data_IF_880890943236
#
_entry.id   IF_880890943236
#
_cell.length_a   1.000
_cell.length_b   1.000
_cell.length_c   1.000
_cell.angle_alpha   90.00
_cell.angle_beta   90.00
_cell.angle_gamma   90.00
#
_symmetry.space_group_name_H-M   'P 1'
#
loop_
_entity.id
_entity.type
_entity.pdbx_description
1 polymer ?
#
# COMPACT_ATOMS: atom_id res chain seq x y z
N UNK A 1 -12.71 -28.33 4.57
CA UNK A 1 -11.57 -28.34 3.96
C UNK A 1 -10.28 -29.35 4.55
N UNK A 2 -9.65 -29.99 4.02
CA UNK A 2 -8.49 -30.84 4.32
C UNK A 2 -8.04 -29.87 5.18
N UNK A 3 -6.69 -30.38 5.96
CA UNK A 3 -5.33 -29.16 6.50
C UNK A 3 -4.50 -28.79 5.61
N UNK A 4 -4.35 -29.35 4.14
CA UNK A 4 -3.74 -28.95 3.37
C UNK A 4 -4.30 -27.69 2.48
N UNK A 5 -5.70 -27.91 1.97
CA UNK A 5 -5.97 -27.32 1.52
C UNK A 5 -6.27 -25.77 2.52
N UNK A 6 -5.94 -25.68 3.64
CA UNK A 6 -6.48 -24.63 4.46
C UNK A 6 -4.93 -23.89 4.66
N UNK A 7 -3.89 -24.62 4.60
CA UNK A 7 -2.54 -24.23 4.44
C UNK A 7 -2.48 -23.38 2.86
N UNK A 8 -2.91 -24.21 1.78
CA UNK A 8 -2.42 -23.23 0.61
C UNK A 8 -3.27 -22.35 0.18
N UNK A 9 -4.45 -22.07 0.69
CA UNK A 9 -5.77 -21.00 1.06
C UNK A 9 -4.89 -20.33 2.10
N UNK A 10 -4.29 -20.53 2.87
CA UNK A 10 -3.30 -18.82 3.85
C UNK A 10 -2.04 -18.77 3.06
N UNK A 11 -1.29 -19.59 2.35
CA UNK A 11 -0.51 -19.06 1.32
C UNK A 11 -0.91 -18.24 0.22
N UNK A 12 -2.13 -18.46 -0.45
CA UNK A 12 -2.16 -17.94 -1.47
C UNK A 12 -2.81 -16.51 -0.69
N UNK A 13 -3.78 -15.90 0.27
CA UNK A 13 -3.94 -15.01 1.04
C UNK A 13 -2.61 -14.34 1.47
N UNK A 14 -1.91 -15.02 2.17
CA UNK A 14 -0.29 -14.21 2.36
C UNK A 14 0.23 -13.45 0.91
N UNK A 15 0.12 -14.25 -0.19
CA UNK A 15 1.01 -13.45 -1.55
C UNK A 15 0.12 -12.51 -2.01
N UNK A 16 -1.18 -13.05 -2.28
CA UNK A 16 -1.60 -11.39 -2.32
C UNK A 16 -1.85 -10.70 -1.70
N UNK A 17 -2.07 -10.69 0.20
CA UNK A 17 -1.54 -9.46 0.98
C UNK A 17 -0.38 -8.77 0.11
N UNK A 18 0.82 -9.53 0.17
CA UNK A 18 2.15 -8.99 -0.14
C UNK A 18 2.07 -7.91 -1.15
N UNK A 19 1.16 -8.56 -2.71
CA UNK A 19 1.18 -7.80 -3.93
C UNK A 19 0.23 -6.69 -3.52
N UNK A 20 -0.59 -6.68 -3.06
CA UNK A 20 -1.76 -5.60 -2.50
C UNK A 20 -1.03 -4.45 -1.99
N UNK A 21 -0.14 -4.81 -0.83
CA UNK A 21 0.83 -3.78 0.34
C UNK A 21 1.69 -3.16 -1.09
N UNK A 22 2.15 -3.86 -1.67
CA UNK A 22 3.16 -3.58 -2.53
C UNK A 22 3.14 -2.77 -3.89
N UNK A 23 1.63 -2.92 -4.30
CA UNK A 23 1.44 -2.50 -5.56
C UNK A 23 -0.04 -1.86 -5.42
N UNK A 24 -0.53 -1.95 -4.47
CA UNK A 24 -2.06 -1.34 -4.51
C UNK A 24 -2.38 0.46 -4.25
N UNK A 25 -1.21 0.97 -4.10
CA UNK A 25 -0.98 2.16 -3.76
C UNK A 25 -1.74 3.39 -4.93
N UNK A 26 -1.24 2.10 -6.52
CA UNK A 26 -1.00 3.37 -7.30
C UNK A 26 -0.39 4.16 -7.95
N UNK A 27 -0.24 4.96 -9.11
CA UNK A 27 1.13 5.85 -9.19
C UNK A 27 1.11 7.01 -8.66
N UNK A 28 2.30 7.43 -7.75
CA UNK A 28 2.44 8.61 -7.19
C UNK A 28 2.21 9.65 -8.55
N UNK A 29 1.51 10.81 -8.24
CA UNK A 29 1.41 12.11 -9.02
C UNK A 29 2.54 12.96 -9.06
N UNK A 30 3.52 13.00 -10.56
CA UNK A 30 4.39 13.72 -10.69
C UNK A 30 4.36 15.39 -10.40
N UNK A 31 5.53 15.77 -9.70
CA UNK A 31 5.72 17.32 -9.52
C UNK A 31 5.53 17.79 -10.45
N UNK A 32 5.37 18.96 -10.23
CA UNK A 32 5.09 20.08 -11.06
C UNK A 32 6.06 21.20 -10.87
N UNK A 33 6.84 21.65 -11.80
CA UNK A 33 7.91 23.08 -11.09
C UNK A 33 6.62 24.45 -10.90
N UNK A 34 6.97 25.60 -10.15
CA UNK A 34 6.57 26.63 -10.30
C UNK A 34 6.36 27.87 -10.90
N UNK A 35 5.81 28.03 -11.83
CA UNK A 35 6.15 28.94 -12.55
C UNK A 35 7.17 30.59 -11.96
N UNK A 36 7.86 30.97 -12.74
CA UNK A 36 9.05 32.40 -12.18
C UNK A 36 7.73 33.43 -12.11
N UNK A 37 8.09 33.81 -10.65
CA UNK A 37 7.66 34.73 -10.05
C UNK A 37 6.75 34.45 -9.10
N UNK A 38 6.17 33.35 -8.78
CA UNK A 38 4.73 32.79 -7.71
C UNK A 38 5.38 31.91 -6.30
N UNK A 39 4.77 32.29 -5.29
CA UNK A 39 5.22 31.52 -4.36
C UNK A 39 4.91 29.66 -4.57
N UNK A 40 5.94 28.80 -4.07
CA UNK A 40 6.19 27.82 -3.99
C UNK A 40 6.18 27.01 -3.01
N UNK A 41 6.20 25.77 -2.98
CA UNK A 41 6.00 25.05 -1.32
C UNK A 41 6.46 25.00 -0.19
N UNK A 42 7.80 25.71 -0.87
CA UNK A 42 9.23 25.83 0.10
C UNK A 42 10.05 24.48 -0.12
N UNK A 43 9.68 23.56 -0.86
CA UNK A 43 10.12 22.32 -1.52
C UNK A 43 10.53 22.53 -2.73
N UNK A 44 12.08 21.36 -3.02
CA UNK A 44 12.84 21.47 -3.84
C UNK A 44 12.72 20.12 -4.40
N UNK A 45 12.65 19.56 -6.10
CA UNK A 45 12.67 18.86 -6.35
C UNK A 45 14.07 17.96 -6.94
N UNK A 46 14.78 17.84 -6.64
CA UNK A 46 16.45 17.14 -6.94
C UNK A 46 15.99 16.54 -8.53
N UNK A 47 15.16 16.16 -8.66
CA UNK A 47 15.13 14.63 -9.66
C UNK A 47 14.67 15.36 -11.50
N UNK A 48 13.95 16.74 -10.25
CA UNK A 48 13.68 17.67 -11.82
C UNK A 48 14.71 18.92 -12.08
N UNK A 49 15.41 18.61 -11.43
CA UNK A 49 16.83 19.58 -11.70
C UNK A 49 16.68 21.03 -10.56
N UNK A 50 16.67 20.39 -9.56
CA UNK A 50 16.38 21.25 -8.19
C UNK A 50 15.41 22.44 -8.34
N UNK A 51 14.06 22.16 -8.96
CA UNK A 51 13.02 22.94 -9.29
C UNK A 51 12.25 22.93 -8.19
N UNK A 52 11.61 24.63 -8.06
CA UNK A 52 10.56 25.20 -6.80
C UNK A 52 9.32 23.81 -7.15
N UNK A 53 8.54 23.22 -6.26
CA UNK A 53 7.56 22.71 -6.51
C UNK A 53 5.95 23.33 -6.13
N UNK A 54 5.32 23.40 -6.58
CA UNK A 54 4.34 24.34 -7.16
C UNK A 54 3.58 24.23 -5.85
N UNK A 55 2.86 24.77 -5.11
CA UNK A 55 1.73 24.42 -3.91
C UNK A 55 1.14 23.66 -4.47
N UNK A 56 0.12 23.39 -5.57
CA UNK A 56 -0.77 22.60 -6.14
C UNK A 56 -0.58 21.44 -6.69
N UNK A 57 1.07 20.85 -6.99
CA UNK A 57 1.41 19.76 -6.82
C UNK A 57 1.63 18.75 -5.81
N UNK A 58 2.72 19.82 -4.71
CA UNK A 58 3.14 19.64 -3.52
C UNK A 58 1.67 19.31 -2.46
N UNK A 59 0.84 19.75 -2.45
CA UNK A 59 -1.03 19.08 -1.79
C UNK A 59 -1.07 18.19 -2.60
N UNK A 60 -0.99 17.91 -4.07
CA UNK A 60 -1.29 16.47 -4.88
C UNK A 60 -0.88 15.75 -4.43
N UNK A 61 0.85 15.69 -4.34
CA UNK A 61 1.63 14.41 -3.71
C UNK A 61 1.15 14.05 -1.98
N UNK A 62 1.16 15.02 -1.74
CA UNK A 62 1.19 15.07 -0.31
C UNK A 62 -0.38 14.49 -0.16
N UNK A 63 -1.24 14.72 -0.84
CA UNK A 63 -2.99 13.97 -0.59
C UNK A 63 -2.85 12.48 -1.38
N UNK A 64 -1.78 12.40 -1.93
CA UNK A 64 -1.81 10.63 -2.46
C UNK A 64 -0.91 9.94 -1.48
N UNK A 65 0.22 10.32 -0.78
CA UNK A 65 0.68 9.76 0.34
C UNK A 65 0.27 9.85 1.65
N UNK A 66 -0.54 10.82 1.91
CA UNK A 66 -1.32 10.35 3.65
C UNK A 66 -3.04 9.96 3.32
N UNK A 67 -3.43 9.94 1.90
CA UNK A 67 -4.21 9.25 1.74
C UNK A 67 -4.27 7.45 2.20
N UNK A 68 -5.10 6.86 2.48
CA UNK A 68 -5.16 5.51 2.89
C UNK A 68 -5.59 4.91 1.51
N UNK A 69 -5.35 3.84 0.99
CA UNK A 69 -5.28 3.32 -0.43
C UNK A 69 -6.24 1.89 -0.14
N UNK A 70 -6.85 2.10 -0.59
CA UNK A 70 -8.06 1.19 -0.01
C UNK A 70 -7.58 -0.31 -0.68
N UNK A 71 -6.96 -0.35 -1.66
CA UNK A 71 -6.36 -1.76 -2.02
C UNK A 71 -5.19 -2.38 -0.97
N UNK A 72 -4.02 -1.25 -0.32
CA UNK A 72 -3.33 -1.77 0.90
C UNK A 72 -4.22 -1.95 2.26
N UNK A 73 -5.35 -1.52 1.90
CA UNK A 73 -6.50 -1.64 3.17
C UNK A 73 -6.69 -3.70 3.14
N UNK A 74 -6.88 -3.78 1.66
CA UNK A 74 -7.41 -5.27 1.41
C UNK A 74 -6.38 -6.21 1.58
N UNK A 75 -5.05 -5.90 1.21
CA UNK A 75 -3.98 -6.53 1.16
C UNK A 75 -3.80 -6.88 3.46
N UNK A 76 -3.66 -5.46 4.29
CA UNK A 76 -3.97 -5.73 5.25
C UNK A 76 -4.85 -6.92 5.72
N UNK A 77 -5.98 -6.85 5.34
CA UNK A 77 -7.06 -7.99 5.61
C UNK A 77 -6.96 -9.32 5.16
N UNK A 78 -6.29 -9.23 4.30
CA UNK A 78 -5.71 -10.50 3.62
C UNK A 78 -4.72 -11.16 4.16
N UNK A 79 -3.86 -10.45 4.93
CA UNK A 79 -2.70 -10.85 5.57
C UNK A 79 -3.20 -11.27 6.86
N UNK A 80 -4.13 -10.83 7.56
CA UNK A 80 -4.25 -11.15 8.87
C UNK A 80 -5.45 -12.56 8.87
N UNK A 81 -6.44 -12.55 7.61
CA UNK A 81 -7.12 -13.79 7.68
C UNK A 81 -6.30 -14.84 6.98
N UNK A 82 -5.25 -14.43 6.45
CA UNK A 82 -4.15 -15.84 6.08
C UNK A 82 -3.50 -16.81 6.94
N UNK A 83 -3.28 -15.27 7.99
CA UNK A 83 -2.70 -15.73 9.12
C UNK A 83 -3.13 -16.43 9.88
N UNK A 84 -4.74 -15.85 10.39
CA UNK A 84 -5.50 -16.70 11.08
C UNK A 84 -6.08 -18.41 10.34
N UNK A 85 -5.93 -18.23 9.36
CA UNK A 85 -6.19 -20.00 8.62
C UNK A 85 -4.78 -20.45 8.57
N UNK A 86 -3.94 -19.80 8.52
CA UNK A 86 -2.70 -20.64 8.97
C UNK A 86 -2.62 -21.11 10.42
N UNK A 87 -3.07 -20.71 11.30
CA UNK A 87 -2.44 -20.82 12.68
C UNK A 87 -4.30 -22.14 12.86
N UNK A 88 -4.84 -21.26 12.71
CA UNK A 88 -6.15 -22.47 12.76
C UNK A 88 -6.16 -23.45 11.95
N UNK A 89 -5.29 -24.15 11.15
CA UNK A 89 -5.01 -25.22 10.02
C UNK A 89 -3.97 -26.40 11.24
N UNK A 90 -3.12 -25.29 12.20
CA UNK A 90 -2.19 -26.26 12.91
C UNK A 90 -2.31 -26.48 14.15
N UNK A 91 -3.32 -25.81 15.22
CA UNK A 91 -4.36 -25.88 16.03
C UNK A 91 -4.69 -27.73 15.75
N UNK A 92 -4.19 -28.79 16.99
CA UNK A 92 -4.97 -29.89 16.78
C UNK A 92 -6.54 -29.61 17.79
N UNK A 93 -7.69 -30.10 16.64
CA UNK A 93 -8.88 -30.19 17.24
C UNK A 93 -9.32 -31.18 18.07
N UNK A 94 -8.79 -30.85 19.06
CA UNK A 94 -9.30 -31.63 19.91
C UNK A 94 -10.92 -32.05 19.97
N UNK A 95 -11.36 -33.03 19.23
CA UNK A 95 -12.78 -33.65 18.84
C UNK A 95 -13.04 -34.28 20.61
N UNK A 96 -14.10 -33.31 21.07
CA UNK A 96 -14.44 -34.24 22.46
C UNK A 96 -15.75 -35.07 21.77
#
# INVERSE_FOLDING_TARGET
MTKQKKLVMAGVLIVAAVLLLAFGGGKEPETECAPQGVPYSGMIDPDKGDCPISNESWERVMDYREKPKPLRMVGLVSAVSGIGFGIAAVIPSKKH
#
